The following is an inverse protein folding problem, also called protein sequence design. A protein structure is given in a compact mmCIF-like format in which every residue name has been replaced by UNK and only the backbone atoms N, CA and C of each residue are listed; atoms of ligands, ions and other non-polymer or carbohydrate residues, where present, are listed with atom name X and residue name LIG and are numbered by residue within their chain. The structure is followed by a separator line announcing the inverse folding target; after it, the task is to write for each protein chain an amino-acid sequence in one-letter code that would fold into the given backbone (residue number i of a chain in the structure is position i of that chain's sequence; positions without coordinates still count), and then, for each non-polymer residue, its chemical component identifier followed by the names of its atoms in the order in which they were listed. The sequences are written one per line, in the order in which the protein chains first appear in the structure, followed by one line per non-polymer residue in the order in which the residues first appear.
data_IF_956888174841
#
_entry.id   IF_956888174841
#
_cell.length_a   1.000
_cell.length_b   1.000
_cell.length_c   1.000
_cell.angle_alpha   90.00
_cell.angle_beta   90.00
_cell.angle_gamma   90.00
#
_symmetry.space_group_name_H-M   'P 1'
#
loop_
_entity.id
_entity.type
_entity.pdbx_description
1 polymer ?
#
# COMPACT_ATOMS: atom_id res chain seq x y z
N UNK A 1 -14.10 -14.86 -15.05
CA UNK A 1 -13.89 -13.15 -15.05
C UNK A 1 -14.10 -12.58 -13.45
N UNK A 2 -12.88 -11.66 -13.51
CA UNK A 2 -12.84 -11.04 -12.14
C UNK A 2 -12.45 -9.42 -12.33
N UNK A 3 -13.91 -8.74 -12.76
CA UNK A 3 -13.32 -7.25 -13.09
C UNK A 3 -12.87 -6.28 -11.91
N UNK A 4 -12.11 -6.24 -11.89
CA UNK A 4 -11.01 -5.34 -10.51
C UNK A 4 -11.08 -4.12 -11.53
N UNK A 5 -13.02 -3.43 -11.52
CA UNK A 5 -13.30 -1.96 -11.63
C UNK A 5 -13.71 -1.46 -10.74
N UNK A 6 -12.55 -0.79 -9.96
CA UNK A 6 -12.12 0.20 -9.08
C UNK A 6 -10.89 1.36 -10.37
N UNK A 7 -11.46 2.51 -10.93
CA UNK A 7 -10.15 3.11 -10.96
C UNK A 7 -9.52 4.16 -9.40
N UNK A 8 -8.91 3.30 -9.05
CA UNK A 8 -8.66 3.94 -7.42
C UNK A 8 -7.48 4.97 -8.20
N UNK A 9 -7.81 6.56 -8.40
CA UNK A 9 -6.68 8.02 -9.02
C UNK A 9 -6.45 7.81 -7.32
N UNK A 10 -5.48 7.67 -6.64
CA UNK A 10 -4.87 8.39 -5.84
C UNK A 10 -4.53 9.60 -6.06
N UNK A 11 -4.74 10.67 -5.26
CA UNK A 11 -4.78 12.37 -5.29
C UNK A 11 -3.06 12.35 -5.54
N UNK A 12 -2.51 13.20 -6.21
CA UNK A 12 -0.95 13.81 -6.11
C UNK A 12 -0.81 14.36 -5.77
N UNK A 13 0.14 14.78 -4.78
CA UNK A 13 0.60 15.30 -3.33
C UNK A 13 1.80 16.41 -4.86
N UNK A 14 1.29 17.54 -4.44
CA UNK A 14 2.16 18.46 -5.33
C UNK A 14 3.27 18.52 -4.85
N UNK A 15 3.81 18.42 -3.52
CA UNK A 15 5.00 19.11 -2.98
C UNK A 15 6.13 17.95 -2.73
N UNK A 16 5.49 16.53 -3.05
CA UNK A 16 6.32 15.36 -3.62
C UNK A 16 6.19 14.88 -4.30
N UNK A 17 5.19 14.81 -5.46
CA UNK A 17 4.97 14.00 -6.67
C UNK A 17 4.04 12.71 -6.58
N UNK A 18 4.30 12.61 -4.98
CA UNK A 18 3.65 11.05 -4.75
C UNK A 18 1.85 10.99 -5.08
N UNK A 19 1.94 9.77 -5.49
CA UNK A 19 0.07 9.37 -5.50
C UNK A 19 -0.09 9.07 -3.47
N UNK A 20 -1.38 9.42 -3.45
CA UNK A 20 -1.53 9.67 -2.24
C UNK A 20 -2.58 8.46 -2.05
N UNK A 21 -3.26 7.83 -1.29
CA UNK A 21 -3.95 6.24 -1.08
C UNK A 21 -4.99 6.62 0.18
N UNK A 22 -6.30 7.00 0.00
CA UNK A 22 -6.82 6.48 1.55
C UNK A 22 -6.73 5.00 1.82
N UNK A 23 -7.39 4.56 3.32
CA UNK A 23 -7.31 3.61 3.46
C UNK A 23 -7.87 2.68 2.83
N UNK A 24 -8.75 3.00 1.98
CA UNK A 24 -10.15 2.21 1.42
C UNK A 24 -9.74 2.06 0.17
N UNK A 25 -8.84 3.19 -0.28
CA UNK A 25 -8.23 2.41 -1.96
C UNK A 25 -7.03 1.44 -1.31
N UNK A 26 -6.42 1.30 -0.75
CA UNK A 26 -5.26 0.60 -0.15
C UNK A 26 -5.86 -0.99 0.02
N UNK A 27 -7.22 -0.76 0.69
CA UNK A 27 -7.73 -2.00 1.20
C UNK A 27 -8.27 -2.75 -0.16
N UNK A 28 -9.14 -1.48 -1.20
CA UNK A 28 -9.40 -2.30 -2.46
C UNK A 28 -8.19 -2.78 -3.28
N UNK A 29 -6.92 -2.32 -3.15
CA UNK A 29 -5.91 -2.27 -4.40
C UNK A 29 -5.48 -3.88 -3.57
N UNK A 30 -5.65 -4.39 -2.50
CA UNK A 30 -5.39 -5.44 -1.61
C UNK A 30 -6.29 -6.51 -1.53
N UNK A 31 -6.97 -6.28 -1.71
CA UNK A 31 -8.25 -7.16 -1.63
C UNK A 31 -8.11 -7.72 -0.48
N UNK A 32 -8.44 -6.65 0.47
CA UNK A 32 -8.66 -6.46 1.89
C UNK A 32 -7.36 -7.83 2.62
N UNK A 33 -6.31 -6.95 2.03
CA UNK A 33 -4.94 -7.41 2.39
C UNK A 33 -4.74 -9.05 2.62
N UNK A 34 -5.49 -9.40 1.26
CA UNK A 34 -5.55 -11.01 0.76
C UNK A 34 -4.25 -11.96 1.13
N UNK A 35 -3.56 -11.46 -0.12
CA UNK A 35 -2.72 -12.20 0.02
C UNK A 35 -0.94 -12.02 0.24
N UNK A 36 -0.11 -12.04 1.29
CA UNK A 36 0.63 -11.74 2.15
C UNK A 36 1.85 -12.28 1.34
N UNK A 37 2.81 -11.56 0.53
CA UNK A 37 3.85 -11.69 -0.26
C UNK A 37 5.58 -11.69 0.74
N UNK A 38 5.20 -11.36 2.10
CA UNK A 38 6.55 -10.80 2.87
C UNK A 38 6.30 -10.47 4.06
N UNK A 39 7.57 -10.69 4.70
CA UNK A 39 7.43 -10.15 6.76
C UNK A 39 8.77 -10.00 6.94
N UNK A 40 8.69 -8.65 7.27
CA UNK A 40 10.30 -8.73 7.84
C UNK A 40 9.85 -7.25 9.40
N UNK A 41 11.29 -6.89 9.87
CA UNK A 41 11.17 -6.31 10.76
C UNK A 41 10.15 -5.04 10.78
N UNK A 42 10.22 -4.40 10.21
CA UNK A 42 8.84 -3.37 9.39
C UNK A 42 7.74 -3.69 9.24
N UNK A 43 7.70 -4.79 9.35
CA UNK A 43 6.11 -5.34 9.05
C UNK A 43 5.77 -6.37 7.75
N UNK A 44 4.59 -6.20 7.21
CA UNK A 44 3.80 -7.58 6.31
C UNK A 44 4.17 -6.64 4.84
N UNK A 45 4.52 -7.73 3.41
CA UNK A 45 4.00 -6.95 2.26
C UNK A 45 2.79 -7.67 1.85
N UNK A 46 1.97 -6.66 0.97
CA UNK A 46 0.63 -7.64 0.75
C UNK A 46 0.96 -7.15 -1.07
N UNK A 47 0.37 -8.43 -2.05
CA UNK A 47 0.19 -8.37 -3.23
C UNK A 47 -1.09 -7.48 -3.39
N UNK A 48 -0.79 -6.08 -4.77
CA UNK A 48 -1.99 -5.55 -4.48
C UNK A 48 -2.05 -5.63 -6.38
N UNK A 49 -3.22 -5.04 -6.66
CA UNK A 49 -3.34 -4.53 -7.79
C UNK A 49 -3.89 -2.99 -7.92
N UNK A 50 -2.79 -2.34 -9.37
CA UNK A 50 -3.51 -0.94 -9.34
C UNK A 50 -3.42 -0.49 -10.72
N UNK A 51 -4.45 0.19 -11.31
CA UNK A 51 -4.40 0.15 -12.76
C UNK A 51 -3.74 -0.98 -13.70
N UNK A 52 -4.18 -1.80 -13.43
CA UNK A 52 -4.08 -3.50 -14.46
C UNK A 52 -2.62 -3.68 -14.07
N UNK A 53 -1.67 -3.17 -13.62
CA UNK A 53 -0.01 -3.78 -12.81
C UNK A 53 -0.23 -4.07 -11.55
N UNK A 54 0.51 -5.17 -11.04
CA UNK A 54 0.95 -5.57 -10.08
C UNK A 54 1.95 -4.86 -8.59
N UNK A 55 1.33 -5.07 -7.95
CA UNK A 55 2.33 -3.70 -6.84
C UNK A 55 2.04 -4.41 -5.36
N UNK A 56 3.51 -3.90 -4.74
CA UNK A 56 3.73 -4.58 -3.78
C UNK A 56 3.33 -3.35 -2.25
N UNK A 57 2.42 -3.54 -1.58
CA UNK A 57 1.73 -2.72 -0.69
C UNK A 57 2.49 -3.57 0.76
N UNK A 58 3.24 -2.27 1.14
CA UNK A 58 3.89 -2.79 2.38
C UNK A 58 3.23 -2.05 3.96
N UNK A 59 2.53 -2.72 4.82
CA UNK A 59 2.16 -2.19 5.94
C UNK A 59 3.30 -2.17 6.70
N UNK A 60 3.20 -1.36 7.93
CA UNK A 60 4.06 -0.79 8.43
C UNK A 60 3.50 -1.12 10.08
N UNK A 61 3.81 -2.15 10.94
CA UNK A 61 3.56 -2.67 12.31
C UNK A 61 3.80 -1.58 13.60
N UNK A 62 2.40 -1.09 13.96
CA UNK A 62 2.60 -0.36 15.17
C UNK A 62 3.87 -0.81 16.20
N UNK A 63 4.01 -2.48 16.23
CA UNK A 63 4.92 -3.06 17.49
C UNK A 63 6.34 -3.08 17.17
N UNK A 64 6.98 -1.97 15.62
CA UNK A 64 8.20 -1.54 16.22
C UNK A 64 7.64 0.19 16.28
N UNK A 65 8.69 -0.33 17.84
CA UNK A 65 9.24 1.53 18.38
C UNK A 65 10.01 2.39 17.41
N UNK A 66 10.21 1.88 16.09
CA UNK A 66 11.20 2.38 15.13
C UNK A 66 10.40 2.81 14.02
N UNK A 67 9.49 2.60 13.85
CA UNK A 67 8.08 2.36 12.34
C UNK A 67 8.28 3.72 12.19
N UNK A 68 7.28 4.55 12.90
CA UNK A 68 7.55 5.55 12.55
C UNK A 68 7.59 6.52 12.23
N UNK A 69 9.29 6.30 12.84
CA UNK A 69 10.28 7.84 12.42
C UNK A 69 11.28 6.95 11.51
N UNK A 70 11.29 6.02 11.12
CA UNK A 70 11.74 5.15 9.89
C UNK A 70 10.88 5.26 8.66
N UNK A 71 9.82 6.01 8.48
CA UNK A 71 9.17 6.39 7.09
C UNK A 71 9.44 7.86 6.64
N UNK A 72 10.16 8.10 7.07
CA UNK A 72 10.80 9.12 6.32
C UNK A 72 12.38 8.90 6.18
N UNK A 73 13.10 8.55 6.24
CA UNK A 73 13.90 8.09 6.40
C UNK A 73 14.27 7.32 5.44
N UNK A 74 14.69 8.07 3.76
CA UNK A 74 15.43 7.84 2.71
C UNK A 74 15.04 6.39 2.04
#
# INVERSE_FOLDING_TARGET
EKAYSGSSKGSVDKNTGCQVFTYSEVVAITINFKQKIGQGGFGSVYLGHLQGQDVAVKMISHKSKQGSKEFYTE
#
